data_IF_919120457742
#
_entry.id   IF_919120457742
#
_cell.length_a   1.000
_cell.length_b   1.000
_cell.length_c   1.000
_cell.angle_alpha   90.00
_cell.angle_beta   90.00
_cell.angle_gamma   90.00
#
_symmetry.space_group_name_H-M   'P 1'
#
loop_
_entity.id
_entity.type
_entity.pdbx_description
1 polymer ?
#
# COMPACT_ATOMS: atom_id res chain seq x y z
N UNK A 1 51.32 -79.25 -10.59
CA UNK A 1 50.32 -78.09 -11.57
C UNK A 1 49.56 -77.58 -10.41
N UNK A 2 49.58 -76.24 -10.78
CA UNK A 2 49.23 -74.79 -9.63
C UNK A 2 48.13 -74.34 -10.81
N UNK A 3 46.97 -73.89 -9.84
CA UNK A 3 46.34 -73.24 -10.70
C UNK A 3 45.82 -71.96 -10.01
N UNK A 4 46.04 -71.00 -11.26
CA UNK A 4 45.84 -69.53 -10.68
C UNK A 4 44.31 -69.08 -10.67
N UNK A 5 43.64 -69.00 -9.72
CA UNK A 5 42.42 -68.10 -9.71
C UNK A 5 42.98 -66.74 -10.14
N UNK A 6 41.81 -66.59 -10.76
CA UNK A 6 41.82 -64.38 -11.54
C UNK A 6 40.34 -64.13 -11.53
N UNK A 7 40.52 -63.49 -10.06
CA UNK A 7 39.11 -62.95 -9.20
C UNK A 7 39.31 -61.50 -10.00
N UNK A 8 37.90 -61.86 -10.88
CA UNK A 8 37.36 -60.79 -11.54
C UNK A 8 36.95 -59.47 -10.54
N UNK A 9 37.17 -58.07 -10.19
CA UNK A 9 36.38 -57.27 -9.52
C UNK A 9 35.86 -56.36 -10.63
N UNK A 10 34.21 -56.56 -10.37
CA UNK A 10 32.75 -55.71 -10.92
C UNK A 10 32.98 -54.53 -10.30
N UNK A 11 33.94 -53.12 -10.87
CA UNK A 11 33.05 -52.24 -10.52
C UNK A 11 32.17 -51.92 -10.68
N UNK A 12 31.21 -51.64 -9.59
CA UNK A 12 29.37 -51.15 -10.34
C UNK A 12 29.80 -49.01 -10.16
N UNK A 13 29.86 -48.42 -11.03
CA UNK A 13 29.72 -47.17 -11.22
C UNK A 13 28.09 -46.60 -10.87
N UNK A 14 27.98 -46.33 -10.04
CA UNK A 14 26.66 -45.67 -9.06
C UNK A 14 26.76 -44.16 -9.30
N UNK A 15 26.12 -43.73 -11.35
CA UNK A 15 26.06 -42.71 -11.12
C UNK A 15 24.86 -41.57 -10.53
N UNK A 16 25.11 -40.70 -9.09
CA UNK A 16 24.61 -39.69 -8.47
C UNK A 16 24.00 -38.76 -9.39
N UNK A 17 22.70 -39.34 -9.83
CA UNK A 17 21.83 -37.74 -10.56
C UNK A 17 21.56 -37.12 -9.26
N UNK A 18 22.39 -35.80 -9.95
CA UNK A 18 21.66 -34.90 -8.40
C UNK A 18 20.82 -33.77 -9.42
N UNK A 19 19.65 -34.17 -9.46
CA UNK A 19 18.26 -33.16 -9.41
C UNK A 19 19.00 -31.88 -9.13
N UNK A 20 19.64 -31.20 -9.67
CA UNK A 20 19.22 -29.31 -9.39
C UNK A 20 18.10 -29.12 -9.44
N UNK A 21 17.11 -29.13 -8.45
CA UNK A 21 15.70 -28.09 -8.58
C UNK A 21 16.48 -26.89 -8.73
N UNK A 22 16.23 -26.26 -10.34
CA UNK A 22 16.35 -24.78 -10.61
C UNK A 22 14.79 -24.29 -10.56
N UNK A 23 14.85 -23.74 -9.09
CA UNK A 23 14.16 -22.83 -9.04
C UNK A 23 13.81 -21.53 -9.63
N UNK A 24 12.85 -21.31 -10.65
CA UNK A 24 12.28 -20.50 -11.82
C UNK A 24 12.85 -18.59 -10.54
N UNK A 25 14.05 -18.61 -11.44
CA UNK A 25 14.86 -16.94 -11.14
C UNK A 25 13.01 -16.44 -10.77
N UNK A 26 13.54 -15.17 -9.77
CA UNK A 26 11.81 -14.67 -9.38
C UNK A 26 11.97 -13.98 -10.85
N UNK A 27 10.39 -13.32 -10.73
CA UNK A 27 10.02 -12.58 -12.12
C UNK A 27 10.34 -10.86 -11.20
N UNK A 28 10.94 -10.21 -11.95
CA UNK A 28 11.00 -8.96 -11.01
C UNK A 28 9.75 -8.60 -11.28
N UNK A 29 9.50 -7.74 -10.11
CA UNK A 29 7.82 -6.90 -9.87
C UNK A 29 8.13 -5.35 -10.35
N UNK A 30 6.98 -5.21 -11.05
CA UNK A 30 7.05 -3.86 -11.32
C UNK A 30 6.34 -2.96 -10.82
N UNK A 31 7.15 -1.56 -10.63
CA UNK A 31 6.17 -0.34 -9.53
C UNK A 31 5.04 0.06 -10.79
N UNK A 32 3.98 0.08 -10.03
CA UNK A 32 2.76 0.33 -11.07
C UNK A 32 2.06 1.82 -10.43
N UNK A 33 1.92 2.63 -11.00
CA UNK A 33 1.37 4.21 -10.77
C UNK A 33 0.01 3.48 -11.11
N UNK A 34 -0.63 4.13 -10.13
CA UNK A 34 -2.33 4.42 -9.96
C UNK A 34 -2.88 5.52 -9.66
N UNK A 35 -3.30 6.47 -10.67
CA UNK A 35 -3.25 7.82 -10.70
C UNK A 35 -5.08 8.39 -10.64
N UNK A 36 -4.81 9.03 -9.86
CA UNK A 36 -6.51 10.22 -9.85
C UNK A 36 -7.28 9.51 -8.90
N UNK A 37 -6.94 8.31 -7.52
CA UNK A 37 -8.12 7.43 -7.20
C UNK A 37 -8.96 8.66 -6.50
N UNK A 38 -10.14 8.41 -6.60
CA UNK A 38 -11.08 9.64 -6.02
C UNK A 38 -11.62 9.52 -4.11
N UNK A 39 -11.22 10.03 -3.61
CA UNK A 39 -11.09 10.07 -1.95
C UNK A 39 -12.15 10.46 -1.28
N UNK A 40 -13.39 10.04 -1.95
CA UNK A 40 -14.60 11.01 -1.14
C UNK A 40 -14.47 12.62 -1.78
N UNK A 41 -13.91 13.10 -2.84
CA UNK A 41 -14.34 14.05 -3.33
C UNK A 41 -15.32 14.28 -3.77
N UNK A 42 -16.08 15.51 -3.67
CA UNK A 42 -17.73 16.18 -4.34
C UNK A 42 -17.59 17.57 -4.49
N UNK A 43 -17.66 17.33 -6.09
CA UNK A 43 -17.50 18.50 -6.30
C UNK A 43 -18.77 19.78 -5.88
N UNK A 44 -18.27 21.26 -5.61
CA UNK A 44 -19.64 22.44 -4.96
C UNK A 44 -20.69 22.01 -5.70
N UNK A 45 -21.80 21.85 -5.02
CA UNK A 45 -22.91 22.16 -5.97
C UNK A 45 -23.65 23.61 -5.86
N UNK A 46 -23.52 24.53 -6.44
CA UNK A 46 -23.91 25.70 -6.18
C UNK A 46 -25.54 26.07 -6.46
N UNK A 47 -25.90 25.13 -6.98
CA UNK A 47 -27.51 24.83 -7.02
C UNK A 47 -28.28 24.88 -5.89
N UNK A 48 -27.74 24.61 -4.73
CA UNK A 48 -29.05 24.24 -3.57
C UNK A 48 -27.97 25.63 -2.67
N UNK A 49 -28.85 27.19 -2.83
CA UNK A 49 -28.52 27.92 -1.51
C UNK A 49 -29.38 27.93 -0.31
N UNK A 50 -28.65 27.49 0.60
CA UNK A 50 -29.48 27.17 1.88
C UNK A 50 -29.28 29.02 2.23
N UNK A 51 -30.29 29.10 3.00
CA UNK A 51 -29.87 30.75 3.37
C UNK A 51 -29.02 31.37 4.44
N UNK A 52 -28.15 31.95 3.65
CA UNK A 52 -26.88 32.10 4.75
C UNK A 52 -25.81 30.83 4.95
N UNK A 53 -25.56 29.89 4.56
CA UNK A 53 -24.57 28.97 4.26
C UNK A 53 -23.91 28.64 3.01
N UNK A 54 -22.74 28.73 3.02
CA UNK A 54 -22.16 28.24 1.57
C UNK A 54 -22.72 27.26 1.54
N UNK A 55 -22.43 27.20 -0.52
CA UNK A 55 -23.22 25.48 -0.98
C UNK A 55 -21.84 24.63 -0.65
N UNK A 56 -22.18 24.01 0.41
CA UNK A 56 -20.64 22.57 1.00
C UNK A 56 -21.08 21.90 -0.36
N UNK A 57 -20.27 20.93 -0.69
CA UNK A 57 -19.88 19.52 -1.10
C UNK A 57 -20.57 18.63 -0.32
N UNK A 58 -21.61 18.00 -1.56
CA UNK A 58 -22.30 16.70 -0.54
C UNK A 58 -21.41 15.21 -0.74
N UNK A 59 -20.66 15.10 0.54
CA UNK A 59 -19.72 14.46 0.79
C UNK A 59 -20.30 13.13 0.98
N UNK A 60 -20.07 12.27 0.66
CA UNK A 60 -20.91 10.73 0.62
C UNK A 60 -20.05 9.74 2.07
N UNK A 61 -19.18 10.82 2.21
CA UNK A 61 -18.41 10.20 3.56
C UNK A 61 -18.05 9.09 3.87
N UNK A 62 -17.95 8.14 2.52
CA UNK A 62 -17.79 6.85 1.82
C UNK A 62 -15.96 6.84 2.07
N UNK A 63 -15.41 5.63 2.20
CA UNK A 63 -13.81 4.94 1.71
C UNK A 63 -14.46 4.91 0.16
N UNK A 64 -13.31 4.96 0.02
CA UNK A 64 -12.68 4.52 -1.41
C UNK A 64 -11.84 3.33 -1.17
N UNK A 65 -12.24 2.16 -1.70
CA UNK A 65 -11.46 0.71 -1.19
C UNK A 65 -10.98 0.25 -2.65
N UNK A 66 -9.85 -0.18 -2.18
CA UNK A 66 -8.54 -0.78 -3.11
C UNK A 66 -8.01 -1.82 -2.94
N UNK A 67 -7.60 -2.80 -3.78
CA UNK A 67 -7.18 -4.08 -3.55
C UNK A 67 -6.10 -4.38 -4.40
N UNK A 68 -4.81 -4.36 -4.09
CA UNK A 68 -3.43 -4.52 -4.90
C UNK A 68 -3.39 -5.84 -5.44
N UNK A 69 -4.15 -6.48 -4.92
CA UNK A 69 -4.31 -7.94 -5.68
C UNK A 69 -4.76 -7.97 -7.46
N UNK A 70 -5.98 -7.17 -7.32
CA UNK A 70 -6.24 -6.70 -8.84
C UNK A 70 -5.92 -5.71 -9.12
N UNK A 71 -5.50 -4.52 -8.47
CA UNK A 71 -4.85 -3.86 -9.04
C UNK A 71 -6.15 -2.63 -9.29
N UNK A 72 -6.92 -2.51 -8.69
CA UNK A 72 -8.24 -1.95 -9.00
C UNK A 72 -9.36 -1.66 -7.72
N UNK A 73 -10.04 -0.41 -8.00
CA UNK A 73 -11.38 0.29 -6.78
C UNK A 73 -12.02 -1.06 -6.42
N UNK A 74 -12.35 -1.07 -5.51
CA UNK A 74 -13.91 -2.35 -5.07
C UNK A 74 -14.57 -1.77 -4.83
N UNK A 75 -15.87 -2.03 -5.07
CA UNK A 75 -17.11 -1.58 -4.62
C UNK A 75 -17.88 -1.11 -3.44
N UNK A 76 -18.51 -0.07 -2.79
CA UNK A 76 -18.98 -0.50 -1.93
C UNK A 76 -19.65 -1.44 -0.98
N UNK A 77 -20.34 -1.67 -2.06
CA UNK A 77 -21.34 -2.72 -1.23
C UNK A 77 -20.27 -3.99 -0.80
N UNK A 78 -19.12 -4.46 -1.14
CA UNK A 78 -17.97 -5.01 -1.11
C UNK A 78 -17.22 -4.62 0.45
N UNK A 79 -17.63 -4.01 1.06
CA UNK A 79 -17.45 -3.18 2.08
C UNK A 79 -16.69 -4.01 3.67
N UNK A 80 -18.18 -4.77 3.36
CA UNK A 80 -17.82 -6.03 4.54
C UNK A 80 -16.98 -7.31 4.12
N UNK A 81 -16.71 -7.11 3.23
CA UNK A 81 -15.57 -8.39 2.73
C UNK A 81 -13.98 -8.59 2.76
N UNK A 82 -13.64 -9.33 2.28
CA UNK A 82 -12.32 -9.32 2.21
C UNK A 82 -11.36 -9.06 1.16
N UNK A 83 -12.18 -8.47 0.04
CA UNK A 83 -12.07 -7.98 -1.48
C UNK A 83 -11.41 -6.64 -1.50
N UNK A 84 -10.92 -6.07 -0.50
CA UNK A 84 -10.21 -5.04 -0.72
C UNK A 84 -8.82 -4.73 0.39
N UNK A 85 -7.88 -4.09 0.36
CA UNK A 85 -6.58 -3.98 1.40
C UNK A 85 -6.87 -2.58 1.94
N UNK A 86 -7.10 -1.77 1.17
CA UNK A 86 -6.74 -0.27 1.63
C UNK A 86 -7.97 0.56 1.27
N UNK A 87 -8.33 1.56 1.99
CA UNK A 87 -9.34 2.53 1.99
C UNK A 87 -8.79 3.85 2.14
N UNK A 88 -9.38 4.63 1.31
CA UNK A 88 -9.28 5.90 1.00
C UNK A 88 -10.42 7.00 1.52
N UNK A 89 -10.48 8.09 2.18
CA UNK A 89 -11.06 9.00 2.12
C UNK A 89 -10.83 10.54 2.72
N UNK A 90 -10.33 11.52 2.23
CA UNK A 90 -9.88 12.53 2.11
C UNK A 90 -8.50 11.91 2.84
N UNK A 91 -7.95 12.46 4.01
CA UNK A 91 -6.43 12.40 4.43
C UNK A 91 -6.46 11.36 4.91
N UNK A 92 -8.03 10.41 5.25
CA UNK A 92 -7.59 9.32 6.35
C UNK A 92 -7.31 7.84 5.33
N UNK A 93 -6.66 7.18 5.88
CA UNK A 93 -6.42 5.88 5.29
C UNK A 93 -6.46 4.93 6.02
N UNK A 94 -7.64 3.39 5.88
CA UNK A 94 -7.69 2.46 6.61
C UNK A 94 -7.08 1.09 5.70
N UNK A 95 -7.29 0.03 6.83
CA UNK A 95 -6.72 -1.21 6.61
C UNK A 95 -7.81 -2.01 6.56
N UNK A 96 -8.23 -3.29 6.01
CA UNK A 96 -8.95 -4.45 6.45
C UNK A 96 -8.83 -4.94 7.35
N UNK A 97 -8.96 -4.48 8.38
CA UNK A 97 -8.59 -5.28 9.76
C UNK A 97 -9.19 -4.61 10.98
N UNK A 98 -9.16 -5.26 11.97
CA UNK A 98 -9.25 -4.94 13.31
C UNK A 98 -10.84 -4.10 13.47
N UNK A 99 -11.12 -2.61 13.42
CA UNK A 99 -12.97 -1.62 13.17
C UNK A 99 -12.89 -1.68 12.32
N UNK A 100 -11.84 -1.14 11.03
CA UNK A 100 -12.23 -1.00 9.69
C UNK A 100 -12.68 -1.74 9.34
N UNK A 101 -12.59 -2.87 9.29
CA UNK A 101 -12.92 -3.98 8.03
C UNK A 101 -12.54 -5.25 8.82
N UNK A 102 -13.43 -6.52 7.83
CA UNK A 102 -13.50 -7.85 8.64
C UNK A 102 -12.65 -9.05 8.46
N UNK A 103 -11.16 -7.93 7.28
CA UNK A 103 -10.03 -9.01 6.82
C UNK A 103 -8.62 -8.64 7.76
N UNK A 104 -7.84 -9.53 7.70
CA UNK A 104 -6.58 -9.57 8.27
C UNK A 104 -5.50 -8.66 7.77
N UNK A 105 -5.56 -7.59 7.00
CA UNK A 105 -4.80 -7.00 6.40
C UNK A 105 -4.11 -5.94 7.53
N UNK A 106 -2.72 -6.22 7.61
CA UNK A 106 -1.93 -5.19 8.47
C UNK A 106 -1.42 -4.55 7.84
N UNK A 107 -0.06 -3.27 8.13
CA UNK A 107 0.30 -2.38 7.56
C UNK A 107 1.34 -1.88 8.95
N UNK A 108 2.47 -1.34 8.17
CA UNK A 108 3.35 -0.35 8.70
C UNK A 108 3.92 0.75 8.02
N UNK A 109 4.27 1.99 8.52
CA UNK A 109 5.34 2.95 7.88
C UNK A 109 6.54 2.75 8.13
N UNK A 110 7.25 2.73 7.20
CA UNK A 110 8.80 2.59 7.58
C UNK A 110 9.14 4.27 6.40
N UNK A 111 10.22 4.30 7.03
CA UNK A 111 11.14 5.90 6.00
C UNK A 111 12.41 5.01 5.30
N UNK A 112 12.08 5.67 4.24
CA UNK A 112 13.28 4.78 2.49
C UNK A 112 13.21 5.43 1.84
N UNK A 113 13.59 5.08 0.53
CA UNK A 113 13.96 5.10 -0.77
C UNK A 113 13.23 4.16 -1.63
N UNK A 114 11.80 4.15 -2.11
CA UNK A 114 10.92 3.39 -2.81
C UNK A 114 11.26 2.00 -3.40
N UNK A 115 12.25 2.62 -4.34
CA UNK A 115 13.10 1.23 -5.47
C UNK A 115 14.20 0.69 -4.22
N UNK A 116 14.69 0.85 -2.93
CA UNK A 116 15.79 0.32 -2.34
C UNK A 116 14.94 -0.66 -1.19
N UNK A 117 13.88 -0.44 -1.06
CA UNK A 117 12.75 -1.18 -0.28
C UNK A 117 12.08 -2.22 -1.29
N UNK A 118 13.13 -3.90 -0.86
CA UNK A 118 13.65 -4.58 -2.17
C UNK A 118 12.90 -6.06 -1.05
N UNK A 119 12.62 -5.91 -0.03
CA UNK A 119 12.11 -6.81 1.13
C UNK A 119 10.91 -6.39 2.16
N UNK A 120 10.19 -7.39 2.04
CA UNK A 120 9.36 -6.90 3.16
C UNK A 120 9.58 -6.53 4.66
N UNK A 121 9.72 -5.95 5.54
CA UNK A 121 10.39 -6.31 7.18
C UNK A 121 9.58 -7.41 7.58
N UNK A 122 10.20 -7.96 8.31
CA UNK A 122 9.44 -9.22 8.92
C UNK A 122 8.80 -9.41 10.27
N UNK A 123 8.33 -8.10 10.69
CA UNK A 123 8.02 -7.67 11.79
C UNK A 123 7.29 -6.43 11.80
N UNK A 124 6.46 -5.69 13.19
CA UNK A 124 6.48 -4.29 13.25
C UNK A 124 4.80 -4.14 12.53
N UNK A 125 3.98 -5.06 11.63
CA UNK A 125 2.96 -4.90 11.49
C UNK A 125 1.40 -4.81 12.33
N UNK A 126 0.62 -3.92 11.96
CA UNK A 126 -0.39 -3.47 12.79
C UNK A 126 -1.40 -3.67 12.05
N UNK A 127 -2.69 -3.94 13.23
CA UNK A 127 -3.88 -3.81 12.39
C UNK A 127 -4.81 -2.34 12.95
N UNK A 128 -5.33 -1.75 12.17
CA UNK A 128 -6.33 -0.58 12.35
C UNK A 128 -7.11 -1.01 13.59
N UNK A 129 -7.57 0.15 14.98
CA UNK A 129 -8.07 0.04 16.10
C UNK A 129 -8.82 1.71 16.14
N UNK A 130 -9.77 2.15 15.86
CA UNK A 130 -10.84 3.27 15.59
C UNK A 130 -11.08 3.12 17.52
N UNK A 131 -11.27 2.15 17.99
CA UNK A 131 -11.83 2.76 19.26
C UNK A 131 -10.51 2.70 20.02
N UNK A 132 -9.86 2.66 19.87
CA UNK A 132 -8.34 2.88 20.46
C UNK A 132 -7.93 4.40 19.65
N UNK A 133 -8.62 5.01 18.55
CA UNK A 133 -7.77 5.72 17.43
C UNK A 133 -6.87 5.57 17.26
N UNK A 134 -5.87 4.38 17.06
CA UNK A 134 -4.98 4.05 16.41
C UNK A 134 -4.94 3.01 15.29
N UNK A 135 -4.87 4.06 14.79
CA UNK A 135 -4.40 3.47 13.07
C UNK A 135 -3.91 3.68 12.66
N UNK A 136 -3.09 2.66 12.10
CA UNK A 136 -2.08 2.40 11.58
C UNK A 136 -0.81 3.39 10.49
N UNK A 137 -1.56 4.48 9.93
CA UNK A 137 -1.83 5.72 9.29
C UNK A 137 -2.21 6.67 9.63
N UNK A 138 -1.84 7.30 10.74
CA UNK A 138 -2.32 9.21 10.81
C UNK A 138 -2.85 9.94 9.55
N UNK A 139 -3.64 10.18 9.77
CA UNK A 139 -5.06 11.02 9.55
C UNK A 139 -4.60 12.55 9.14
N UNK A 140 -3.55 12.59 10.56
CA UNK A 140 -3.54 14.21 10.85
C UNK A 140 -2.01 14.55 10.26
N UNK A 141 -1.82 15.84 9.68
CA UNK A 141 -0.61 16.05 9.64
C UNK A 141 0.58 16.07 10.37
N UNK A 142 1.87 16.02 9.59
CA UNK A 142 3.23 15.67 10.80
C UNK A 142 3.37 17.24 11.06
N UNK A 143 3.34 17.62 12.62
CA UNK A 143 3.08 18.90 13.21
C UNK A 143 4.88 18.79 13.63
N UNK A 144 5.33 20.10 13.08
CA UNK A 144 6.91 20.50 13.60
C UNK A 144 7.36 20.14 14.64
N UNK A 145 8.29 19.28 14.71
CA UNK A 145 9.18 19.10 16.30
C UNK A 145 8.39 17.52 16.34
N UNK A 146 6.57 16.99 15.93
CA UNK A 146 5.99 15.87 16.17
C UNK A 146 7.47 15.00 16.03
N UNK A 147 6.97 13.49 17.49
CA UNK A 147 7.91 12.20 17.29
C UNK A 147 6.97 11.05 16.23
N UNK A 148 5.71 11.19 16.19
CA UNK A 148 4.94 10.94 15.56
C UNK A 148 5.32 10.29 14.00
N UNK A 149 5.69 8.72 14.09
CA UNK A 149 5.97 8.40 12.51
C UNK A 149 5.08 7.75 11.39
N UNK A 150 4.38 7.89 11.65
CA UNK A 150 2.90 7.39 10.55
C UNK A 150 2.14 8.17 10.00
N UNK A 151 2.74 9.57 9.84
CA UNK A 151 2.17 10.18 9.56
C UNK A 151 2.23 10.68 8.06
N UNK A 152 1.63 10.10 6.85
CA UNK A 152 1.97 10.39 5.43
C UNK A 152 2.08 11.50 5.17
N UNK A 153 1.41 12.76 5.67
CA UNK A 153 1.40 14.12 4.93
C UNK A 153 1.50 14.86 5.81
N UNK A 154 2.04 16.53 5.47
CA UNK A 154 2.50 17.26 6.15
C UNK A 154 1.51 18.63 5.46
N UNK A 155 1.53 19.34 5.89
CA UNK A 155 0.21 20.45 5.62
C UNK A 155 1.90 21.73 5.20
N UNK A 156 1.90 22.02 3.70
CA UNK A 156 2.55 23.65 3.38
C UNK A 156 1.30 24.39 2.94
N UNK A 157 2.46 25.85 3.06
CA UNK A 157 1.46 26.97 2.46
C UNK A 157 0.47 27.27 3.86
N UNK A 158 0.37 28.24 4.17
CA UNK A 158 0.08 29.85 4.95
C UNK A 158 -1.50 28.98 5.77
N UNK A 159 -2.01 29.69 6.90
CA UNK A 159 -3.01 29.34 7.54
C UNK A 159 -4.85 29.15 6.26
N UNK A 160 -4.56 29.77 6.08
CA UNK A 160 -5.65 30.45 4.75
C UNK A 160 -5.75 29.54 3.18
N UNK A 161 -4.41 28.63 3.58
CA UNK A 161 -3.53 28.63 2.05
C UNK A 161 -3.22 26.83 2.73
N UNK A 162 -3.91 26.41 2.96
CA UNK A 162 -3.63 24.66 3.38
C UNK A 162 -3.44 23.54 2.23
N UNK A 163 -1.98 23.67 1.79
CA UNK A 163 -1.73 22.45 0.86
C UNK A 163 -1.37 20.98 1.82
N UNK A 164 -1.97 19.83 1.13
CA UNK A 164 -1.68 18.50 1.58
C UNK A 164 -0.09 18.01 0.59
N UNK A 165 0.51 17.57 1.23
CA UNK A 165 2.10 17.10 0.73
C UNK A 165 2.36 16.22 1.36
N UNK A 166 2.44 15.26 0.24
CA UNK A 166 3.08 13.72 1.28
C UNK A 166 4.53 14.05 1.40
N UNK A 167 4.77 13.15 3.03
CA UNK A 167 5.96 13.44 3.35
C UNK A 167 7.29 12.67 2.04
N UNK A 168 8.54 13.39 1.58
CA UNK A 168 9.00 11.89 1.02
C UNK A 168 9.72 10.90 1.61
N UNK A 169 9.80 9.54 1.38
CA UNK A 169 10.17 8.97 1.46
C UNK A 169 9.54 8.15 2.70
N UNK A 170 8.37 8.47 2.80
CA UNK A 170 7.22 7.86 3.90
C UNK A 170 6.61 6.56 3.37
N UNK A 171 6.91 5.29 3.10
CA UNK A 171 6.54 4.11 2.37
C UNK A 171 5.46 3.46 3.04
N UNK A 172 4.18 3.06 2.98
CA UNK A 172 3.79 2.17 3.57
C UNK A 172 3.64 0.78 2.75
N UNK A 173 4.24 -0.34 4.16
CA UNK A 173 4.37 -1.50 3.87
C UNK A 173 3.45 -2.48 4.49
N UNK A 174 2.14 -3.24 3.78
CA UNK A 174 1.88 -3.63 3.78
C UNK A 174 1.34 -5.78 3.59
N UNK A 175 1.02 -6.09 4.36
CA UNK A 175 0.54 -7.40 4.60
C UNK A 175 -0.45 -7.87 4.14
N UNK A 176 -1.12 -8.33 3.40
CA UNK A 176 -2.69 -8.55 2.62
C UNK A 176 -3.16 -9.86 3.70
N UNK A 177 -4.22 -9.71 3.70
CA UNK A 177 -5.24 -10.83 4.45
C UNK A 177 -4.98 -11.90 4.41
N UNK A 178 -4.73 -12.41 2.79
CA UNK A 178 -3.80 -13.88 2.23
C UNK A 178 -2.44 -13.75 2.25
N UNK A 179 -1.96 -13.37 3.05
CA UNK A 179 -0.87 -13.12 3.61
C UNK A 179 0.39 -12.66 2.53
N UNK A 180 -0.04 -12.07 1.57
CA UNK A 180 0.81 -11.43 0.26
C UNK A 180 1.63 -9.75 0.60
N UNK A 181 2.54 -9.70 0.44
CA UNK A 181 3.24 -8.35 1.01
C UNK A 181 2.45 -6.94 -0.30
N UNK A 182 2.39 -6.10 -0.20
CA UNK A 182 2.78 -5.00 -0.96
C UNK A 182 3.69 -3.64 -0.59
N UNK A 183 4.18 -3.02 -1.09
CA UNK A 183 4.75 -1.80 -0.63
C UNK A 183 4.15 -0.33 -1.99
N UNK A 184 3.99 0.68 -1.01
CA UNK A 184 3.36 1.96 -2.11
C UNK A 184 3.70 2.86 -1.19
N UNK A 185 3.75 4.26 -2.37
CA UNK A 185 4.02 5.39 -2.08
C UNK A 185 2.92 6.22 -2.13
N UNK A 186 2.96 7.38 -1.87
CA UNK A 186 1.97 8.11 -2.00
C UNK A 186 2.35 9.61 -2.93
N UNK A 187 2.02 9.64 -4.13
CA UNK A 187 2.90 10.83 -5.12
C UNK A 187 2.24 12.05 -4.90
N UNK A 188 0.74 12.12 -4.91
CA UNK A 188 0.27 13.24 -4.89
C UNK A 188 -1.20 13.07 -4.16
N UNK A 189 -1.66 14.02 -3.77
CA UNK A 189 -3.24 14.24 -3.08
C UNK A 189 -4.03 15.40 -4.18
N UNK A 190 -3.94 15.62 -5.11
CA UNK A 190 -4.17 16.34 -5.62
C UNK A 190 -4.18 16.13 -7.51
N UNK A 191 -5.80 15.91 -8.15
CA UNK A 191 -5.47 15.21 -9.49
C UNK A 191 -4.58 16.01 -10.55
N UNK A 192 -4.33 15.09 -11.39
CA UNK A 192 -3.57 15.06 -12.41
C UNK A 192 -2.12 14.68 -11.90
N UNK A 193 -1.34 15.31 -10.26
CA UNK A 193 -0.64 15.22 -9.49
C UNK A 193 0.41 16.06 -9.85
N UNK A 194 -0.29 17.63 -9.87
CA UNK A 194 0.67 18.81 -10.33
C UNK A 194 1.82 18.99 -9.44
N UNK A 195 3.20 19.36 -10.04
CA UNK A 195 4.65 19.55 -9.42
C UNK A 195 4.14 20.94 -7.96
N UNK A 196 3.63 21.84 -8.08
CA UNK A 196 3.35 22.53 -7.54
C UNK A 196 1.61 23.01 -7.00
N UNK A 197 1.12 21.99 -6.49
CA UNK A 197 -0.56 22.33 -5.68
C UNK A 197 -0.92 23.88 -5.44
N UNK A 198 -1.89 23.75 -6.05
CA UNK A 198 -2.52 25.00 -5.41
C UNK A 198 -3.87 24.37 -5.23
N UNK A 199 -4.85 24.92 -3.72
CA UNK A 199 -5.56 24.48 -3.13
C UNK A 199 -7.03 25.32 -3.55
N UNK A 200 -6.67 26.16 -4.66
CA UNK A 200 -8.03 26.64 -5.17
C UNK A 200 -8.34 26.27 -6.24
N UNK A 201 -7.46 25.99 -6.89
CA UNK A 201 -7.55 26.07 -8.15
C UNK A 201 -7.86 24.23 -8.61
N UNK A 202 -6.70 23.68 -7.99
CA UNK A 202 -6.32 22.28 -8.08
C UNK A 202 -7.42 21.56 -7.13
N UNK A 203 -8.01 19.69 -7.56
CA UNK A 203 -9.21 19.44 -7.18
C UNK A 203 -8.15 18.53 -6.23
N UNK A 204 -8.56 18.54 -4.82
CA UNK A 204 -7.79 17.93 -4.19
C UNK A 204 -8.72 16.73 -3.73
N UNK A 205 -8.13 15.33 -2.61
CA UNK A 205 -8.60 14.16 -2.20
C UNK A 205 -8.88 13.14 -3.52
N UNK A 206 -7.45 13.40 -4.30
CA UNK A 206 -7.34 12.42 -6.01
C UNK A 206 -5.77 11.56 -5.70
N UNK A 207 -5.43 11.17 -5.19
CA UNK A 207 -4.46 9.88 -4.64
C UNK A 207 -3.59 9.65 -5.92
N UNK A 208 -2.66 9.85 -6.30
CA UNK A 208 -1.75 9.04 -6.90
C UNK A 208 -0.63 8.35 -6.25
N UNK A 209 -0.10 7.27 -6.40
CA UNK A 209 0.79 6.43 -5.75
C UNK A 209 0.92 5.53 -6.66
N UNK A 210 2.11 5.02 -6.46
CA UNK A 210 3.26 3.97 -6.84
C UNK A 210 2.88 2.88 -5.86
N UNK A 211 2.93 1.43 -6.15
CA UNK A 211 3.06 0.16 -5.53
C UNK A 211 3.63 -0.90 -6.38
N UNK A 212 4.53 -1.62 -5.24
CA UNK A 212 4.53 -3.22 -5.81
C UNK A 212 3.95 -4.11 -4.90
N UNK A 213 3.43 -5.04 -5.83
CA UNK A 213 2.63 -5.88 -5.33
C UNK A 213 2.91 -7.64 -5.54
N UNK A 214 3.60 -8.24 -4.39
CA UNK A 214 3.97 -9.35 -4.75
C UNK A 214 2.54 -10.27 -4.30
N UNK A 215 2.81 -11.50 -5.71
CA UNK A 215 1.56 -12.33 -5.70
C UNK A 215 2.26 -13.65 -5.09
N UNK A 216 3.62 -13.95 -4.99
CA UNK A 216 4.11 -14.62 -4.61
C UNK A 216 3.78 -14.92 -2.82
N UNK A 217 3.96 -16.27 -2.46
CA UNK A 217 4.16 -16.39 -1.06
C UNK A 217 5.69 -16.20 -0.76
N UNK A 218 5.96 -14.65 -0.76
CA UNK A 218 7.42 -14.26 -0.55
C UNK A 218 8.07 -12.76 0.15
N UNK A 219 8.39 -12.26 0.58
CA UNK A 219 8.93 -11.17 1.55
C UNK A 219 9.67 -10.31 -0.11
N UNK A 220 9.99 -10.80 -0.60
CA UNK A 220 11.12 -10.37 -1.75
C UNK A 220 9.87 -8.78 -2.82
N UNK A 221 9.99 -7.60 -2.91
CA UNK A 221 9.58 -6.44 -3.06
C UNK A 221 10.06 -6.04 -4.30
N UNK A 222 10.68 -6.55 -4.90
CA UNK A 222 12.01 -6.26 -6.29
C UNK A 222 11.81 -7.63 -7.54
#
# INVERSE_FOLDING_TARGET
MKYIFSTLALVSLTALFSCSDSSPAPVPLNAIVYKDLNADYAPFDFTIPTQGEPARPTQKRKYTFFSFKTGAVVANSDSATNKWDIGFRATSIIFNSGTSGPGGTQAQMVTGIFSELTVAPEAGYQSDNSAARAFVISSSPLTPGATTTNNWWQSTGSQNSTIVTPIPGRLIVIKTSDGRYAKMEILSYYKGAPVLPNNVSDLDRHYTFQYVYQPAASTSLK
#
